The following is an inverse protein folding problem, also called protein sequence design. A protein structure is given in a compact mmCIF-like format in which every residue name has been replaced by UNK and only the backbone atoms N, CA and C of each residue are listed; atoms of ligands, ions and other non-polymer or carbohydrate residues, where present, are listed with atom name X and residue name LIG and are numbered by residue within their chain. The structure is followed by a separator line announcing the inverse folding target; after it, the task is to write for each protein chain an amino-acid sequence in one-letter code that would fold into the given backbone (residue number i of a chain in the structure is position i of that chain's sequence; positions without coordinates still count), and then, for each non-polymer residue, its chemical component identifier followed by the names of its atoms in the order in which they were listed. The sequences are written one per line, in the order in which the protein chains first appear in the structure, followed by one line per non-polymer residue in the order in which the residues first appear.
data_IF_525578161698
#
_entry.id   IF_525578161698
#
_cell.length_a   1.000
_cell.length_b   1.000
_cell.length_c   1.000
_cell.angle_alpha   90.00
_cell.angle_beta   90.00
_cell.angle_gamma   90.00
#
_symmetry.space_group_name_H-M   'P 1'
#
loop_
_entity.id
_entity.type
_entity.pdbx_description
1 polymer ?
2 non-polymer ?
3 non-polymer ?
4 non-polymer ?
5 water ?
#
# COMPACT_ATOMS: atom_id res chain seq x y z
N UNK A 20 14.87 -19.06 4.29
CA UNK A 20 13.50 -18.89 3.78
C UNK A 20 13.04 -17.44 3.92
N UNK A 21 12.40 -16.92 2.87
CA UNK A 21 11.91 -15.54 2.88
C UNK A 21 10.47 -15.52 3.40
N UNK A 22 10.28 -15.03 4.62
CA UNK A 22 8.96 -14.97 5.22
C UNK A 22 8.22 -13.66 4.97
N UNK A 23 6.99 -13.77 4.49
CA UNK A 23 6.17 -12.59 4.23
C UNK A 23 4.97 -12.63 5.15
N UNK A 24 4.82 -11.60 5.97
CA UNK A 24 3.69 -11.55 6.88
C UNK A 24 2.55 -10.78 6.25
N UNK A 25 1.34 -11.28 6.42
CA UNK A 25 0.19 -10.60 5.85
C UNK A 25 -0.89 -10.46 6.91
N UNK A 26 -1.38 -9.24 7.10
CA UNK A 26 -2.43 -9.05 8.09
C UNK A 26 -3.55 -8.22 7.51
N UNK A 27 -4.51 -7.90 8.38
CA UNK A 27 -5.67 -7.15 7.97
C UNK A 27 -6.85 -7.64 8.79
N UNK A 28 -7.94 -6.87 8.80
CA UNK A 28 -9.10 -7.25 9.57
C UNK A 28 -9.78 -8.50 9.04
N UNK A 29 -10.77 -9.00 9.78
CA UNK A 29 -11.48 -10.19 9.33
C UNK A 29 -12.12 -9.94 7.96
N UNK A 30 -11.99 -10.93 7.08
CA UNK A 30 -12.55 -10.87 5.73
C UNK A 30 -12.03 -9.71 4.87
N UNK A 31 -10.85 -9.19 5.20
CA UNK A 31 -10.26 -8.09 4.44
C UNK A 31 -9.79 -8.61 3.09
N UNK A 32 -9.47 -9.91 3.03
CA UNK A 32 -8.99 -10.52 1.81
C UNK A 32 -7.61 -11.14 1.94
N UNK A 33 -7.13 -11.29 3.16
CA UNK A 33 -5.81 -11.86 3.43
C UNK A 33 -5.63 -13.25 2.80
N UNK A 34 -6.58 -14.14 3.04
CA UNK A 34 -6.53 -15.50 2.53
C UNK A 34 -6.60 -15.54 1.00
N UNK A 35 -7.53 -14.79 0.42
CA UNK A 35 -7.69 -14.78 -1.03
C UNK A 35 -6.50 -14.13 -1.73
N UNK A 36 -5.86 -13.17 -1.06
CA UNK A 36 -4.70 -12.51 -1.65
C UNK A 36 -3.56 -13.53 -1.72
N UNK A 37 -3.31 -14.24 -0.62
CA UNK A 37 -2.26 -15.24 -0.61
C UNK A 37 -2.53 -16.34 -1.63
N UNK A 38 -3.77 -16.81 -1.69
CA UNK A 38 -4.15 -17.86 -2.63
C UNK A 38 -3.91 -17.42 -4.07
N UNK A 39 -4.23 -16.17 -4.36
CA UNK A 39 -4.07 -15.64 -5.72
C UNK A 39 -2.60 -15.53 -6.07
N UNK A 40 -1.78 -15.13 -5.09
CA UNK A 40 -0.34 -15.01 -5.31
C UNK A 40 0.26 -16.36 -5.71
N UNK A 41 0.01 -17.40 -4.92
CA UNK A 41 0.57 -18.71 -5.25
C UNK A 41 0.00 -19.27 -6.55
N UNK A 42 -1.26 -18.93 -6.83
CA UNK A 42 -1.94 -19.39 -8.04
C UNK A 42 -1.25 -18.77 -9.26
N UNK A 43 -1.01 -17.46 -9.20
CA UNK A 43 -0.36 -16.76 -10.31
C UNK A 43 1.10 -17.19 -10.45
N UNK A 44 1.67 -17.72 -9.39
CA UNK A 44 3.06 -18.19 -9.43
C UNK A 44 3.13 -19.63 -9.96
N UNK A 45 1.97 -20.19 -10.30
CA UNK A 45 1.92 -21.54 -10.84
C UNK A 45 2.17 -22.62 -9.81
N UNK A 46 2.09 -22.27 -8.54
CA UNK A 46 2.33 -23.22 -7.47
C UNK A 46 1.24 -24.29 -7.33
N UNK A 47 0.06 -24.01 -7.86
CA UNK A 47 -1.01 -24.98 -7.79
C UNK A 47 -0.79 -26.12 -8.77
N UNK A 48 0.15 -25.96 -9.69
CA UNK A 48 0.45 -27.02 -10.66
C UNK A 48 1.73 -27.75 -10.31
N UNK A 49 2.21 -27.53 -9.10
CA UNK A 49 3.44 -28.17 -8.62
C UNK A 49 3.10 -29.15 -7.50
N UNK A 50 3.79 -30.29 -7.47
CA UNK A 50 3.56 -31.31 -6.45
C UNK A 50 3.80 -30.75 -5.07
N UNK A 51 2.97 -31.19 -4.12
CA UNK A 51 3.04 -30.73 -2.74
C UNK A 51 4.47 -30.62 -2.22
N UNK A 52 5.25 -31.68 -2.38
CA UNK A 52 6.63 -31.68 -1.89
C UNK A 52 7.53 -30.69 -2.62
N UNK A 53 7.19 -30.36 -3.86
CA UNK A 53 7.99 -29.45 -4.68
C UNK A 53 7.62 -27.97 -4.59
N UNK A 54 6.52 -27.64 -3.92
CA UNK A 54 6.10 -26.25 -3.81
C UNK A 54 7.21 -25.34 -3.27
N UNK A 55 7.43 -24.22 -3.95
CA UNK A 55 8.46 -23.26 -3.55
C UNK A 55 7.86 -22.15 -2.68
N UNK A 56 6.55 -21.98 -2.77
CA UNK A 56 5.85 -20.97 -1.99
C UNK A 56 4.68 -21.64 -1.26
N UNK A 57 4.67 -21.52 0.06
CA UNK A 57 3.62 -22.11 0.88
C UNK A 57 2.91 -21.07 1.72
N UNK A 58 1.64 -21.33 2.02
CA UNK A 58 0.83 -20.42 2.81
C UNK A 58 0.52 -21.04 4.17
N UNK A 59 0.79 -20.27 5.22
CA UNK A 59 0.54 -20.69 6.59
C UNK A 59 -0.49 -19.73 7.15
N UNK A 60 -1.54 -20.27 7.76
CA UNK A 60 -2.60 -19.45 8.32
C UNK A 60 -2.52 -19.40 9.85
N UNK A 61 -2.69 -18.22 10.41
CA UNK A 61 -2.63 -18.05 11.86
C UNK A 61 -3.79 -18.79 12.53
N UNK A 62 -4.91 -18.90 11.82
CA UNK A 62 -6.08 -19.58 12.37
C UNK A 62 -5.78 -21.04 12.69
N UNK A 63 -4.74 -21.60 12.05
CA UNK A 63 -4.38 -22.99 12.30
C UNK A 63 -3.85 -23.13 13.73
N UNK A 64 -3.49 -22.01 14.34
CA UNK A 64 -2.94 -22.03 15.69
C UNK A 64 -3.89 -21.59 16.80
N UNK A 65 -5.20 -21.63 16.55
CA UNK A 65 -6.14 -21.26 17.60
C UNK A 65 -5.95 -22.28 18.72
N UNK A 66 -6.00 -21.83 19.97
CA UNK A 66 -5.83 -22.72 21.11
C UNK A 66 -6.98 -23.72 21.20
N UNK A 67 -6.75 -24.84 21.90
CA UNK A 67 -7.79 -25.84 22.09
C UNK A 67 -8.73 -25.26 23.15
N UNK A 68 -10.04 -25.27 22.89
CA UNK A 68 -10.99 -24.70 23.84
C UNK A 68 -11.36 -25.65 24.97
N UNK A 69 -11.64 -25.08 26.14
CA UNK A 69 -12.05 -25.86 27.29
C UNK A 69 -13.55 -26.03 27.17
N UNK A 70 -14.11 -26.90 28.02
CA UNK A 70 -15.54 -27.17 28.01
C UNK A 70 -16.37 -25.89 28.06
N UNK A 71 -16.11 -25.04 29.06
CA UNK A 71 -16.85 -23.80 29.21
C UNK A 71 -16.69 -22.88 28.01
N UNK A 72 -15.46 -22.80 27.51
CA UNK A 72 -15.17 -21.94 26.37
C UNK A 72 -15.93 -22.39 25.14
N UNK A 73 -15.92 -23.69 24.87
CA UNK A 73 -16.64 -24.23 23.71
C UNK A 73 -18.13 -23.95 23.84
N UNK A 74 -18.65 -24.06 25.05
CA UNK A 74 -20.07 -23.82 25.31
C UNK A 74 -20.41 -22.39 24.88
N UNK A 75 -19.56 -21.44 25.26
CA UNK A 75 -19.79 -20.04 24.90
C UNK A 75 -19.63 -19.86 23.40
N UNK A 76 -18.59 -20.47 22.84
CA UNK A 76 -18.33 -20.37 21.41
C UNK A 76 -19.57 -20.75 20.61
N UNK A 77 -20.21 -21.84 21.01
CA UNK A 77 -21.41 -22.31 20.33
C UNK A 77 -22.52 -21.27 20.36
N UNK A 78 -22.47 -20.39 21.37
CA UNK A 78 -23.45 -19.33 21.54
C UNK A 78 -22.93 -18.04 20.92
N UNK A 79 -21.71 -18.10 20.40
CA UNK A 79 -21.10 -16.91 19.81
C UNK A 79 -20.76 -15.93 20.90
N UNK A 80 -20.39 -16.45 22.06
CA UNK A 80 -20.04 -15.63 23.21
C UNK A 80 -18.59 -15.80 23.68
N UNK A 81 -17.73 -16.31 22.81
CA UNK A 81 -16.33 -16.47 23.16
C UNK A 81 -15.52 -15.51 22.28
N UNK A 82 -14.47 -14.93 22.85
CA UNK A 82 -13.66 -13.98 22.08
C UNK A 82 -12.52 -14.64 21.34
N UNK A 83 -12.75 -14.94 20.06
CA UNK A 83 -11.73 -15.55 19.20
C UNK A 83 -10.85 -14.47 18.57
N UNK A 84 -11.13 -13.22 18.89
CA UNK A 84 -10.38 -12.11 18.30
C UNK A 84 -9.36 -11.48 19.23
N UNK A 85 -9.28 -12.01 20.43
CA UNK A 85 -8.34 -11.53 21.42
C UNK A 85 -7.02 -12.28 21.23
N UNK A 86 -5.89 -11.59 21.39
CA UNK A 86 -4.57 -12.18 21.25
C UNK A 86 -4.41 -13.52 21.98
N UNK A 87 -5.08 -13.66 23.13
CA UNK A 87 -4.98 -14.88 23.92
C UNK A 87 -5.62 -16.09 23.24
N UNK A 88 -6.48 -15.84 22.26
CA UNK A 88 -7.16 -16.91 21.54
C UNK A 88 -6.19 -17.76 20.72
N UNK A 89 -5.05 -17.18 20.38
CA UNK A 89 -4.05 -17.89 19.58
C UNK A 89 -2.93 -18.41 20.47
N UNK A 90 -2.37 -19.57 20.10
CA UNK A 90 -1.26 -20.12 20.86
C UNK A 90 -0.02 -19.43 20.30
N UNK A 91 0.30 -18.26 20.84
CA UNK A 91 1.45 -17.48 20.38
C UNK A 91 2.77 -18.22 20.52
N UNK A 92 2.89 -19.03 21.57
CA UNK A 92 4.12 -19.78 21.80
C UNK A 92 4.36 -20.74 20.64
N UNK A 93 3.32 -21.49 20.28
CA UNK A 93 3.40 -22.47 19.19
C UNK A 93 3.71 -21.77 17.87
N UNK A 94 3.08 -20.62 17.64
CA UNK A 94 3.30 -19.87 16.41
C UNK A 94 4.76 -19.49 16.27
N UNK A 95 5.31 -18.89 17.33
CA UNK A 95 6.71 -18.46 17.33
C UNK A 95 7.66 -19.65 17.16
N UNK A 96 7.38 -20.72 17.90
CA UNK A 96 8.21 -21.92 17.82
C UNK A 96 8.21 -22.50 16.42
N UNK A 97 7.01 -22.59 15.83
CA UNK A 97 6.85 -23.14 14.49
C UNK A 97 7.54 -22.29 13.41
N UNK A 98 7.36 -20.97 13.50
CA UNK A 98 7.98 -20.08 12.53
C UNK A 98 9.50 -20.12 12.64
N UNK A 99 10.02 -20.21 13.86
CA UNK A 99 11.46 -20.27 14.04
C UNK A 99 12.04 -21.53 13.39
N UNK A 100 11.38 -22.68 13.59
CA UNK A 100 11.87 -23.91 13.00
C UNK A 100 11.83 -23.83 11.48
N UNK A 101 10.81 -23.14 10.96
CA UNK A 101 10.68 -22.97 9.52
C UNK A 101 11.81 -22.10 8.99
N UNK A 102 12.17 -21.06 9.72
CA UNK A 102 13.26 -20.20 9.30
C UNK A 102 14.56 -20.99 9.35
N UNK A 103 14.58 -22.04 10.17
CA UNK A 103 15.75 -22.90 10.30
C UNK A 103 15.82 -23.96 9.21
N UNK A 104 14.81 -23.98 8.34
CA UNK A 104 14.79 -24.94 7.26
C UNK A 104 14.33 -26.33 7.66
N UNK A 105 13.64 -26.44 8.79
CA UNK A 105 13.15 -27.73 9.25
C UNK A 105 11.73 -28.02 8.80
N UNK A 106 11.40 -29.31 8.71
CA UNK A 106 10.06 -29.72 8.32
C UNK A 106 9.23 -29.73 9.60
N UNK A 107 8.03 -29.16 9.55
CA UNK A 107 7.18 -29.12 10.72
C UNK A 107 5.76 -29.58 10.46
N UNK A 108 5.04 -29.88 11.54
CA UNK A 108 3.64 -30.31 11.44
C UNK A 108 2.80 -29.20 12.06
N UNK A 109 1.75 -28.78 11.36
CA UNK A 109 0.89 -27.73 11.89
C UNK A 109 -0.52 -28.25 12.10
N UNK A 110 -1.22 -27.71 13.10
CA UNK A 110 -2.59 -28.13 13.39
C UNK A 110 -3.56 -27.78 12.27
N UNK A 111 -4.73 -28.43 12.31
CA UNK A 111 -5.78 -28.19 11.34
C UNK A 111 -6.99 -27.74 12.15
N UNK A 112 -7.45 -26.52 11.91
CA UNK A 112 -8.58 -25.98 12.66
C UNK A 112 -9.90 -26.08 11.90
N UNK A 113 -10.96 -26.43 12.64
CA UNK A 113 -12.30 -26.58 12.07
C UNK A 113 -13.17 -25.47 12.65
N UNK A 114 -13.53 -24.51 11.81
CA UNK A 114 -14.36 -23.39 12.26
C UNK A 114 -15.79 -23.84 12.58
N UNK A 115 -16.23 -24.90 11.91
CA UNK A 115 -17.57 -25.41 12.13
C UNK A 115 -17.78 -25.89 13.57
N UNK A 116 -16.81 -26.63 14.11
CA UNK A 116 -16.92 -27.15 15.47
C UNK A 116 -16.05 -26.42 16.49
N UNK A 117 -15.43 -25.33 16.08
CA UNK A 117 -14.57 -24.57 16.97
C UNK A 117 -13.50 -25.47 17.60
N UNK A 118 -12.89 -26.33 16.81
CA UNK A 118 -11.86 -27.22 17.35
C UNK A 118 -10.87 -27.73 16.32
N UNK A 119 -9.79 -28.33 16.81
CA UNK A 119 -8.75 -28.89 15.97
C UNK A 119 -9.12 -30.29 15.53
N UNK A 120 -8.42 -30.79 14.52
CA UNK A 120 -8.64 -32.13 14.02
C UNK A 120 -7.43 -32.92 14.48
N UNK A 121 -7.56 -34.24 14.57
CA UNK A 121 -6.41 -35.04 15.02
C UNK A 121 -5.34 -35.14 13.93
N UNK A 122 -5.71 -34.76 12.72
CA UNK A 122 -4.80 -34.78 11.59
C UNK A 122 -4.03 -33.45 11.52
N UNK A 123 -2.74 -33.52 11.21
CA UNK A 123 -1.91 -32.32 11.09
C UNK A 123 -1.37 -32.22 9.66
N UNK A 124 -0.87 -31.04 9.30
CA UNK A 124 -0.34 -30.81 7.96
C UNK A 124 1.18 -30.72 7.98
N UNK A 125 1.82 -31.45 7.06
CA UNK A 125 3.27 -31.43 6.95
C UNK A 125 3.67 -30.21 6.12
N UNK A 126 4.52 -29.37 6.68
CA UNK A 126 5.00 -28.17 5.98
C UNK A 126 6.48 -28.39 5.69
N UNK A 127 6.78 -28.68 4.44
CA UNK A 127 8.15 -28.91 4.01
C UNK A 127 8.87 -27.58 3.76
N UNK A 128 10.20 -27.58 3.78
CA UNK A 128 11.01 -26.37 3.57
C UNK A 128 10.69 -25.72 2.22
N UNK A 129 10.35 -24.44 2.25
CA UNK A 129 10.03 -23.71 1.03
C UNK A 129 10.93 -22.49 0.94
N UNK A 130 11.04 -21.92 -0.25
CA UNK A 130 11.88 -20.74 -0.46
C UNK A 130 11.16 -19.49 0.06
N UNK A 131 9.85 -19.47 -0.08
CA UNK A 131 9.04 -18.33 0.38
C UNK A 131 7.85 -18.82 1.18
N UNK A 132 7.63 -18.20 2.34
CA UNK A 132 6.50 -18.57 3.20
C UNK A 132 5.59 -17.37 3.44
N UNK A 133 4.31 -17.54 3.18
CA UNK A 133 3.34 -16.49 3.41
C UNK A 133 2.57 -16.85 4.68
N UNK A 134 2.70 -16.02 5.71
CA UNK A 134 2.00 -16.25 6.97
C UNK A 134 0.93 -15.17 7.09
N UNK A 135 -0.34 -15.57 7.10
CA UNK A 135 -1.42 -14.58 7.17
C UNK A 135 -2.37 -14.77 8.35
N UNK A 136 -2.82 -13.64 8.91
CA UNK A 136 -3.74 -13.70 10.03
C UNK A 136 -4.10 -12.33 10.55
N UNK A 137 -5.27 -12.23 11.18
CA UNK A 137 -5.73 -10.95 11.70
C UNK A 137 -4.78 -10.33 12.73
N UNK A 138 -3.95 -11.14 13.38
CA UNK A 138 -3.02 -10.62 14.37
C UNK A 138 -1.58 -11.09 14.12
N UNK A 139 -1.21 -11.23 12.85
CA UNK A 139 0.12 -11.67 12.47
C UNK A 139 1.23 -10.71 12.90
N UNK A 140 0.88 -9.44 13.09
CA UNK A 140 1.85 -8.42 13.50
C UNK A 140 1.74 -8.03 14.96
N UNK A 141 0.88 -8.70 15.72
CA UNK A 141 0.71 -8.36 17.13
C UNK A 141 1.95 -8.59 17.96
N UNK A 142 2.57 -9.75 17.80
CA UNK A 142 3.77 -10.10 18.56
C UNK A 142 5.04 -9.55 17.92
N UNK A 143 5.85 -8.87 18.70
CA UNK A 143 7.09 -8.31 18.17
C UNK A 143 8.08 -9.39 17.71
N UNK A 144 8.21 -10.46 18.48
CA UNK A 144 9.13 -11.54 18.11
C UNK A 144 8.75 -12.17 16.77
N UNK A 145 7.44 -12.31 16.53
CA UNK A 145 6.95 -12.90 15.29
C UNK A 145 7.16 -11.90 14.16
N UNK A 146 6.79 -10.65 14.43
CA UNK A 146 6.93 -9.56 13.47
C UNK A 146 8.35 -9.45 12.93
N UNK A 147 9.34 -9.64 13.81
CA UNK A 147 10.74 -9.54 13.40
C UNK A 147 11.22 -10.70 12.55
N UNK A 148 10.39 -11.73 12.39
CA UNK A 148 10.77 -12.87 11.58
C UNK A 148 10.35 -12.63 10.12
N UNK A 149 9.53 -11.61 9.90
CA UNK A 149 9.04 -11.29 8.56
C UNK A 149 9.95 -10.30 7.83
N UNK A 150 10.41 -10.68 6.64
CA UNK A 150 11.26 -9.79 5.85
C UNK A 150 10.40 -8.76 5.11
N UNK A 151 9.10 -9.03 5.03
CA UNK A 151 8.19 -8.12 4.37
C UNK A 151 6.84 -8.23 5.05
N UNK A 152 6.20 -7.09 5.30
CA UNK A 152 4.90 -7.05 5.95
C UNK A 152 3.86 -6.35 5.10
N UNK A 153 2.80 -7.07 4.75
CA UNK A 153 1.72 -6.54 3.94
C UNK A 153 0.45 -6.44 4.76
N UNK A 154 -0.31 -5.38 4.59
CA UNK A 154 -1.56 -5.22 5.33
C UNK A 154 -2.65 -4.98 4.28
N UNK A 155 -3.67 -5.83 4.30
CA UNK A 155 -4.79 -5.73 3.37
C UNK A 155 -5.83 -4.85 4.05
N UNK A 156 -6.01 -3.66 3.51
CA UNK A 156 -6.93 -2.70 4.08
C UNK A 156 -8.24 -2.62 3.30
N UNK A 157 -9.31 -3.05 3.95
CA UNK A 157 -10.64 -3.06 3.36
C UNK A 157 -11.61 -2.50 4.39
N UNK A 158 -12.48 -1.59 3.96
CA UNK A 158 -13.46 -0.96 4.85
C UNK A 158 -14.23 -1.95 5.72
N UNK A 159 -14.45 -1.56 6.98
CA UNK A 159 -15.15 -2.39 7.95
C UNK A 159 -16.51 -2.88 7.48
N UNK A 160 -17.31 -2.01 6.89
CA UNK A 160 -18.63 -2.45 6.43
C UNK A 160 -18.51 -3.45 5.29
N UNK A 161 -17.56 -3.22 4.39
CA UNK A 161 -17.35 -4.14 3.27
C UNK A 161 -16.92 -5.50 3.85
N UNK A 162 -16.03 -5.49 4.82
CA UNK A 162 -15.56 -6.74 5.42
C UNK A 162 -16.68 -7.52 6.13
N UNK A 163 -17.59 -6.79 6.77
CA UNK A 163 -18.71 -7.44 7.47
C UNK A 163 -19.60 -8.16 6.47
N UNK A 164 -19.89 -7.50 5.35
CA UNK A 164 -20.71 -8.09 4.31
C UNK A 164 -20.10 -9.40 3.84
N UNK A 165 -18.79 -9.37 3.60
CA UNK A 165 -18.06 -10.55 3.16
C UNK A 165 -18.09 -11.66 4.20
N UNK A 166 -17.86 -11.30 5.46
CA UNK A 166 -17.85 -12.28 6.54
C UNK A 166 -19.18 -12.96 6.74
N UNK A 167 -20.26 -12.21 6.60
CA UNK A 167 -21.59 -12.76 6.76
C UNK A 167 -21.83 -13.86 5.75
N UNK A 168 -21.57 -13.56 4.48
CA UNK A 168 -21.76 -14.56 3.44
C UNK A 168 -20.82 -15.75 3.60
N UNK A 169 -19.55 -15.47 3.90
CA UNK A 169 -18.56 -16.53 4.08
C UNK A 169 -18.85 -17.44 5.26
N UNK A 170 -19.15 -16.83 6.40
CA UNK A 170 -19.43 -17.59 7.62
C UNK A 170 -20.67 -18.47 7.49
N UNK A 171 -21.67 -17.98 6.78
CA UNK A 171 -22.90 -18.73 6.58
C UNK A 171 -22.72 -19.93 5.64
N UNK A 172 -21.91 -19.77 4.60
CA UNK A 172 -21.71 -20.85 3.65
C UNK A 172 -20.48 -21.71 3.87
N UNK A 173 -19.59 -21.28 4.77
CA UNK A 173 -18.36 -22.03 5.02
C UNK A 173 -18.07 -22.43 6.46
N UNK A 174 -18.59 -21.67 7.42
CA UNK A 174 -18.32 -21.98 8.83
C UNK A 174 -19.55 -22.41 9.61
N UNK A 175 -20.61 -22.75 8.88
CA UNK A 175 -21.85 -23.19 9.51
C UNK A 175 -22.40 -22.27 10.59
N UNK A 176 -22.44 -20.98 10.31
CA UNK A 176 -22.96 -20.02 11.29
C UNK A 176 -24.31 -19.46 10.84
N UNK A 177 -25.01 -18.82 11.78
CA UNK A 177 -26.31 -18.22 11.50
C UNK A 177 -26.17 -16.70 11.52
N UNK A 178 -26.91 -16.03 10.65
CA UNK A 178 -26.86 -14.56 10.55
C UNK A 178 -26.87 -13.84 11.90
N UNK A 179 -27.92 -14.05 12.68
CA UNK A 179 -28.02 -13.36 13.97
C UNK A 179 -26.83 -13.59 14.89
N UNK A 180 -26.35 -14.81 14.96
CA UNK A 180 -25.20 -15.11 15.82
C UNK A 180 -23.93 -14.44 15.27
N UNK A 181 -23.84 -14.38 13.95
CA UNK A 181 -22.68 -13.75 13.31
C UNK A 181 -22.65 -12.27 13.63
N UNK A 182 -23.78 -11.60 13.44
CA UNK A 182 -23.83 -10.17 13.72
C UNK A 182 -23.57 -9.89 15.19
N UNK A 183 -24.14 -10.72 16.06
CA UNK A 183 -23.97 -10.55 17.49
C UNK A 183 -22.50 -10.71 17.89
N UNK A 184 -21.87 -11.79 17.44
CA UNK A 184 -20.47 -12.06 17.75
C UNK A 184 -19.57 -10.94 17.21
N UNK A 185 -19.91 -10.46 16.02
CA UNK A 185 -19.13 -9.40 15.38
C UNK A 185 -19.13 -8.10 16.15
N UNK A 186 -20.33 -7.63 16.48
CA UNK A 186 -20.49 -6.37 17.21
C UNK A 186 -19.95 -6.46 18.64
N UNK A 187 -20.16 -7.60 19.27
CA UNK A 187 -19.71 -7.81 20.65
C UNK A 187 -18.21 -8.05 20.84
N UNK A 188 -17.60 -8.87 19.98
CA UNK A 188 -16.16 -9.17 20.11
C UNK A 188 -15.26 -8.79 18.94
N UNK A 189 -15.67 -9.14 17.73
CA UNK A 189 -14.86 -8.87 16.55
C UNK A 189 -14.50 -7.40 16.33
N UNK A 190 -15.51 -6.54 16.22
CA UNK A 190 -15.28 -5.12 16.01
C UNK A 190 -14.37 -4.49 17.08
N UNK A 191 -14.72 -4.65 18.38
CA UNK A 191 -13.88 -4.07 19.43
C UNK A 191 -12.43 -4.58 19.41
N UNK A 192 -12.26 -5.88 19.20
CA UNK A 192 -10.93 -6.48 19.15
C UNK A 192 -10.11 -5.96 17.97
N UNK A 193 -10.78 -5.72 16.84
CA UNK A 193 -10.10 -5.20 15.66
C UNK A 193 -9.50 -3.84 15.95
N UNK A 194 -10.29 -2.97 16.56
CA UNK A 194 -9.85 -1.62 16.87
C UNK A 194 -8.78 -1.60 17.95
N UNK A 195 -8.92 -2.48 18.94
CA UNK A 195 -7.94 -2.51 20.03
C UNK A 195 -6.66 -3.28 19.75
N UNK A 196 -6.75 -4.39 19.03
CA UNK A 196 -5.56 -5.19 18.76
C UNK A 196 -5.01 -5.24 17.33
N UNK A 197 -5.90 -5.32 16.34
CA UNK A 197 -5.49 -5.43 14.94
C UNK A 197 -5.09 -4.11 14.27
N UNK A 198 -6.02 -3.17 14.24
CA UNK A 198 -5.78 -1.88 13.59
C UNK A 198 -4.46 -1.23 14.00
N UNK A 199 -4.12 -1.26 15.30
CA UNK A 199 -2.87 -0.66 15.80
C UNK A 199 -1.60 -1.29 15.22
N UNK A 200 -1.71 -2.46 14.61
CA UNK A 200 -0.53 -3.11 14.03
C UNK A 200 -0.31 -2.71 12.58
N UNK A 201 -1.29 -2.01 12.01
CA UNK A 201 -1.17 -1.58 10.62
C UNK A 201 0.09 -0.77 10.39
N UNK A 202 0.52 -0.01 11.40
CA UNK A 202 1.70 0.81 11.27
C UNK A 202 2.98 0.02 10.99
N UNK A 203 2.99 -1.27 11.30
CA UNK A 203 4.16 -2.10 11.07
C UNK A 203 4.29 -2.60 9.62
N UNK A 204 3.22 -2.46 8.85
CA UNK A 204 3.24 -2.91 7.47
C UNK A 204 4.16 -2.07 6.58
N UNK A 205 4.80 -2.71 5.61
CA UNK A 205 5.69 -2.01 4.69
C UNK A 205 4.86 -1.51 3.53
N UNK A 206 3.89 -2.31 3.11
CA UNK A 206 3.03 -1.96 2.00
C UNK A 206 1.57 -2.24 2.34
N UNK A 207 0.70 -1.31 1.97
CA UNK A 207 -0.73 -1.48 2.23
C UNK A 207 -1.40 -1.85 0.91
N UNK A 208 -2.21 -2.91 0.94
CA UNK A 208 -2.94 -3.36 -0.25
C UNK A 208 -4.42 -3.18 0.00
N UNK A 209 -5.03 -2.21 -0.68
CA UNK A 209 -6.46 -1.98 -0.49
C UNK A 209 -7.37 -2.97 -1.22
N UNK A 210 -8.58 -3.11 -0.71
CA UNK A 210 -9.61 -3.97 -1.29
C UNK A 210 -9.42 -5.48 -1.18
N UNK A 211 -8.25 -5.99 -1.59
CA UNK A 211 -8.03 -7.42 -1.50
C UNK A 211 -7.61 -8.11 -2.79
N UNK A 212 -8.13 -9.32 -3.00
CA UNK A 212 -7.81 -10.15 -4.15
C UNK A 212 -8.09 -9.59 -5.54
N UNK A 213 -9.01 -8.64 -5.65
CA UNK A 213 -9.31 -8.04 -6.95
C UNK A 213 -8.31 -6.96 -7.32
N UNK A 214 -7.39 -6.67 -6.41
CA UNK A 214 -6.36 -5.65 -6.66
C UNK A 214 -5.23 -6.33 -7.42
N UNK A 215 -5.44 -6.55 -8.72
CA UNK A 215 -4.45 -7.22 -9.56
C UNK A 215 -3.08 -6.58 -9.66
N UNK A 216 -3.03 -5.26 -9.76
CA UNK A 216 -1.74 -4.58 -9.84
C UNK A 216 -0.93 -4.83 -8.58
N UNK A 217 -1.58 -4.71 -7.43
CA UNK A 217 -0.86 -4.94 -6.19
C UNK A 217 -0.40 -6.40 -6.13
N UNK A 218 -1.32 -7.32 -6.39
CA UNK A 218 -0.97 -8.75 -6.35
C UNK A 218 0.18 -9.06 -7.32
N UNK A 219 0.11 -8.57 -8.55
CA UNK A 219 1.19 -8.84 -9.50
C UNK A 219 2.53 -8.27 -9.06
N UNK A 220 2.49 -7.19 -8.28
CA UNK A 220 3.71 -6.59 -7.78
C UNK A 220 4.38 -7.57 -6.80
N UNK A 221 3.57 -8.21 -5.96
CA UNK A 221 4.10 -9.16 -4.99
C UNK A 221 4.56 -10.42 -5.70
N UNK A 222 3.81 -10.84 -6.71
CA UNK A 222 4.16 -12.04 -7.46
C UNK A 222 5.52 -11.87 -8.14
N UNK A 223 5.70 -10.76 -8.84
CA UNK A 223 6.97 -10.50 -9.53
C UNK A 223 8.12 -10.45 -8.54
N UNK A 224 7.88 -9.87 -7.37
CA UNK A 224 8.89 -9.76 -6.34
C UNK A 224 9.28 -11.16 -5.86
N UNK A 225 8.27 -12.00 -5.63
CA UNK A 225 8.52 -13.37 -5.18
C UNK A 225 9.23 -14.17 -6.26
N UNK A 226 8.78 -14.01 -7.50
CA UNK A 226 9.39 -14.73 -8.62
C UNK A 226 10.87 -14.37 -8.71
N UNK A 227 11.17 -13.12 -8.42
CA UNK A 227 12.54 -12.61 -8.45
C UNK A 227 13.35 -13.35 -7.39
N UNK A 228 12.73 -13.61 -6.25
CA UNK A 228 13.40 -14.31 -5.16
C UNK A 228 13.65 -15.76 -5.53
N UNK A 229 12.65 -16.38 -6.16
CA UNK A 229 12.76 -17.78 -6.57
C UNK A 229 13.91 -17.96 -7.55
N UNK A 230 14.20 -16.93 -8.34
CA UNK A 230 15.28 -16.99 -9.32
C UNK A 230 16.62 -16.58 -8.70
N UNK B 19 5.75 0.71 -25.82
CA UNK B 19 5.04 1.84 -25.17
C UNK B 19 5.52 2.02 -23.72
N UNK B 20 5.81 3.27 -23.34
CA UNK B 20 6.29 3.63 -22.00
C UNK B 20 5.36 3.16 -20.90
N UNK B 21 5.94 2.74 -19.78
CA UNK B 21 5.18 2.25 -18.62
C UNK B 21 5.00 3.44 -17.68
N UNK B 22 3.78 3.96 -17.59
CA UNK B 22 3.51 5.10 -16.73
C UNK B 22 3.06 4.73 -15.33
N UNK B 23 3.72 5.32 -14.33
CA UNK B 23 3.39 5.08 -12.93
C UNK B 23 2.94 6.40 -12.32
N UNK B 24 1.69 6.45 -11.85
CA UNK B 24 1.19 7.66 -11.24
C UNK B 24 1.44 7.62 -9.75
N UNK B 25 1.85 8.75 -9.16
CA UNK B 25 2.12 8.81 -7.73
C UNK B 25 1.41 10.02 -7.12
N UNK B 26 0.58 9.78 -6.10
CA UNK B 26 -0.10 10.90 -5.46
C UNK B 26 0.09 10.86 -3.93
N UNK B 27 -0.54 11.82 -3.28
CA UNK B 27 -0.44 11.96 -1.84
C UNK B 27 -0.58 13.44 -1.56
N UNK B 28 -0.84 13.81 -0.31
CA UNK B 28 -0.98 15.23 0.01
C UNK B 28 0.33 15.96 -0.01
N UNK B 29 0.27 17.28 0.13
CA UNK B 29 1.48 18.09 0.13
C UNK B 29 2.46 17.57 1.19
N UNK B 30 3.73 17.51 0.85
CA UNK B 30 4.78 17.04 1.77
C UNK B 30 4.59 15.62 2.31
N UNK B 31 3.93 14.76 1.55
CA UNK B 31 3.69 13.39 1.96
C UNK B 31 4.94 12.55 1.78
N UNK B 32 5.81 13.00 0.88
CA UNK B 32 7.03 12.25 0.59
C UNK B 32 7.02 11.74 -0.84
N UNK B 33 6.04 12.19 -1.62
CA UNK B 33 5.91 11.79 -3.03
C UNK B 33 7.18 12.06 -3.82
N UNK B 34 7.65 13.30 -3.78
CA UNK B 34 8.85 13.70 -4.53
C UNK B 34 10.08 12.94 -4.13
N UNK B 35 10.28 12.79 -2.83
CA UNK B 35 11.44 12.08 -2.31
C UNK B 35 11.39 10.60 -2.67
N UNK B 36 10.21 10.02 -2.64
CA UNK B 36 10.07 8.60 -2.99
C UNK B 36 10.50 8.40 -4.44
N UNK B 37 9.95 9.22 -5.33
CA UNK B 37 10.29 9.13 -6.75
C UNK B 37 11.77 9.36 -7.00
N UNK B 38 12.34 10.36 -6.32
CA UNK B 38 13.76 10.65 -6.49
C UNK B 38 14.61 9.47 -6.07
N UNK B 39 14.25 8.86 -4.93
CA UNK B 39 14.97 7.71 -4.40
C UNK B 39 14.94 6.53 -5.37
N UNK B 40 13.76 6.27 -5.92
CA UNK B 40 13.59 5.18 -6.88
C UNK B 40 14.53 5.39 -8.08
N UNK B 41 14.45 6.56 -8.68
CA UNK B 41 15.28 6.88 -9.83
C UNK B 41 16.78 6.80 -9.51
N UNK B 42 17.14 7.23 -8.30
CA UNK B 42 18.53 7.21 -7.86
C UNK B 42 19.00 5.76 -7.72
N UNK B 43 18.17 4.93 -7.08
CA UNK B 43 18.50 3.52 -6.87
C UNK B 43 18.59 2.76 -8.20
N UNK B 44 17.89 3.26 -9.21
CA UNK B 44 17.92 2.64 -10.52
C UNK B 44 19.14 3.11 -11.30
N UNK B 45 19.96 3.95 -10.67
CA UNK B 45 21.16 4.45 -11.31
C UNK B 45 20.90 5.32 -12.53
N UNK B 46 19.84 6.11 -12.51
CA UNK B 46 19.49 6.97 -13.62
C UNK B 46 20.18 8.33 -13.56
N UNK B 47 20.61 8.73 -12.37
CA UNK B 47 21.30 10.01 -12.21
C UNK B 47 22.73 9.89 -12.75
N UNK B 48 22.99 8.80 -13.47
CA UNK B 48 24.30 8.56 -14.05
C UNK B 48 24.16 8.45 -15.57
N UNK B 49 22.99 8.00 -16.00
CA UNK B 49 22.70 7.82 -17.43
C UNK B 49 22.65 9.14 -18.18
N UNK B 50 22.99 9.09 -19.47
CA UNK B 50 22.97 10.28 -20.30
C UNK B 50 21.56 10.85 -20.38
N UNK B 51 21.45 12.17 -20.36
CA UNK B 51 20.16 12.84 -20.43
C UNK B 51 19.28 12.27 -21.55
N UNK B 52 19.90 11.99 -22.69
CA UNK B 52 19.17 11.47 -23.85
C UNK B 52 18.99 9.95 -23.78
N UNK B 53 19.66 9.32 -22.82
CA UNK B 53 19.60 7.87 -22.63
C UNK B 53 18.79 7.46 -21.39
N UNK B 54 18.19 8.44 -20.73
CA UNK B 54 17.39 8.19 -19.53
C UNK B 54 16.31 7.15 -19.79
N UNK B 55 16.29 6.08 -19.01
CA UNK B 55 15.27 5.05 -19.16
C UNK B 55 14.08 5.29 -18.24
N UNK B 56 14.32 5.94 -17.11
CA UNK B 56 13.29 6.23 -16.13
C UNK B 56 13.35 7.72 -15.78
N UNK B 57 12.25 8.43 -16.01
CA UNK B 57 12.20 9.85 -15.72
C UNK B 57 11.06 10.20 -14.79
N UNK B 58 11.15 11.36 -14.15
CA UNK B 58 10.14 11.83 -13.22
C UNK B 58 9.52 13.12 -13.72
N UNK B 59 8.20 13.18 -13.78
CA UNK B 59 7.49 14.39 -14.18
C UNK B 59 6.71 14.85 -12.96
N UNK B 60 6.76 16.15 -12.67
CA UNK B 60 6.05 16.69 -11.53
C UNK B 60 4.86 17.50 -11.97
N UNK B 61 3.71 17.27 -11.34
CA UNK B 61 2.51 18.01 -11.67
C UNK B 61 2.70 19.52 -11.42
N UNK B 62 3.53 19.86 -10.44
CA UNK B 62 3.76 21.27 -10.12
C UNK B 62 4.44 22.01 -11.28
N UNK B 63 5.08 21.27 -12.19
CA UNK B 63 5.72 21.91 -13.32
C UNK B 63 4.63 22.52 -14.21
N UNK B 64 3.40 22.06 -14.05
CA UNK B 64 2.29 22.55 -14.86
C UNK B 64 1.36 23.56 -14.20
N UNK B 65 1.84 24.23 -13.15
CA UNK B 65 1.04 25.25 -12.51
C UNK B 65 0.83 26.36 -13.54
N UNK B 66 -0.37 26.95 -13.54
CA UNK B 66 -0.71 28.02 -14.48
C UNK B 66 0.03 29.34 -14.24
N UNK B 67 0.13 30.16 -15.29
CA UNK B 67 0.78 31.45 -15.19
C UNK B 67 -0.21 32.37 -14.47
N UNK B 68 0.24 33.01 -13.40
CA UNK B 68 -0.62 33.89 -12.62
C UNK B 68 -0.66 35.29 -13.20
N UNK B 69 -1.81 35.95 -13.04
CA UNK B 69 -1.98 37.31 -13.51
C UNK B 69 -1.42 38.24 -12.45
N UNK B 70 -1.47 39.54 -12.72
CA UNK B 70 -0.96 40.55 -11.80
C UNK B 70 -1.59 40.45 -10.40
N UNK B 71 -2.91 40.49 -10.34
CA UNK B 71 -3.59 40.42 -9.05
C UNK B 71 -3.49 39.05 -8.40
N UNK B 72 -3.39 38.01 -9.22
CA UNK B 72 -3.28 36.65 -8.67
C UNK B 72 -1.94 36.50 -7.94
N UNK B 73 -0.87 36.96 -8.57
CA UNK B 73 0.45 36.84 -7.96
C UNK B 73 0.51 37.67 -6.68
N UNK B 74 -0.14 38.83 -6.68
CA UNK B 74 -0.15 39.68 -5.50
C UNK B 74 -0.76 38.91 -4.35
N UNK B 75 -1.91 38.28 -4.61
CA UNK B 75 -2.58 37.49 -3.59
C UNK B 75 -1.68 36.34 -3.15
N UNK B 76 -1.02 35.71 -4.11
CA UNK B 76 -0.13 34.59 -3.82
C UNK B 76 0.98 35.04 -2.86
N UNK B 77 1.48 36.25 -3.06
CA UNK B 77 2.53 36.78 -2.19
C UNK B 77 2.06 36.89 -0.75
N UNK B 78 0.74 36.91 -0.55
CA UNK B 78 0.16 37.00 0.78
C UNK B 78 -0.44 35.67 1.23
N UNK B 79 -0.22 34.63 0.43
CA UNK B 79 -0.76 33.33 0.77
C UNK B 79 -2.27 33.32 0.66
N UNK B 80 -2.80 34.10 -0.28
CA UNK B 80 -4.25 34.18 -0.49
C UNK B 80 -4.72 33.62 -1.82
N UNK B 81 -3.88 32.84 -2.49
CA UNK B 81 -4.27 32.24 -3.76
C UNK B 81 -4.37 30.73 -3.57
N UNK B 82 -5.36 30.11 -4.21
CA UNK B 82 -5.56 28.68 -4.08
C UNK B 82 -4.78 27.83 -5.09
N UNK B 83 -3.59 27.39 -4.69
CA UNK B 83 -2.75 26.56 -5.54
C UNK B 83 -3.08 25.08 -5.37
N UNK B 84 -4.15 24.79 -4.64
CA UNK B 84 -4.50 23.40 -4.39
C UNK B 84 -5.76 22.90 -5.06
N UNK B 85 -6.43 23.81 -5.77
CA UNK B 85 -7.64 23.48 -6.49
C UNK B 85 -7.21 23.00 -7.86
N UNK B 86 -7.94 22.04 -8.44
CA UNK B 86 -7.62 21.51 -9.76
C UNK B 86 -7.42 22.63 -10.79
N UNK B 87 -8.17 23.72 -10.65
CA UNK B 87 -8.06 24.85 -11.60
C UNK B 87 -6.70 25.55 -11.58
N UNK B 88 -5.91 25.33 -10.54
CA UNK B 88 -4.59 25.96 -10.46
C UNK B 88 -3.61 25.36 -11.46
N UNK B 89 -3.89 24.16 -11.94
CA UNK B 89 -3.01 23.49 -12.89
C UNK B 89 -3.54 23.57 -14.33
N UNK B 90 -2.61 23.48 -15.28
CA UNK B 90 -2.97 23.50 -16.70
C UNK B 90 -3.19 22.02 -17.01
N UNK B 91 -4.39 21.54 -16.71
CA UNK B 91 -4.72 20.15 -16.91
C UNK B 91 -4.67 19.69 -18.35
N UNK B 92 -4.95 20.58 -19.29
CA UNK B 92 -4.87 20.19 -20.69
C UNK B 92 -3.42 19.92 -21.07
N UNK B 93 -2.50 20.78 -20.66
CA UNK B 93 -1.09 20.60 -20.99
C UNK B 93 -0.57 19.31 -20.36
N UNK B 94 -1.07 18.97 -19.17
CA UNK B 94 -0.63 17.75 -18.51
C UNK B 94 -1.06 16.54 -19.34
N UNK B 95 -2.33 16.49 -19.73
CA UNK B 95 -2.84 15.37 -20.51
C UNK B 95 -2.13 15.25 -21.86
N UNK B 96 -1.98 16.37 -22.55
CA UNK B 96 -1.31 16.38 -23.85
C UNK B 96 0.11 15.87 -23.72
N UNK B 97 0.82 16.35 -22.71
CA UNK B 97 2.20 15.95 -22.48
C UNK B 97 2.32 14.45 -22.21
N UNK B 98 1.49 13.95 -21.30
CA UNK B 98 1.51 12.53 -20.97
C UNK B 98 1.18 11.70 -22.21
N UNK B 99 0.17 12.13 -22.98
CA UNK B 99 -0.20 11.43 -24.20
C UNK B 99 0.95 11.37 -25.18
N UNK B 100 1.65 12.49 -25.36
CA UNK B 100 2.78 12.54 -26.27
C UNK B 100 3.89 11.60 -25.78
N UNK B 101 4.07 11.52 -24.47
CA UNK B 101 5.09 10.66 -23.89
C UNK B 101 4.78 9.19 -24.15
N UNK B 102 3.52 8.81 -24.02
CA UNK B 102 3.12 7.43 -24.27
C UNK B 102 3.31 7.07 -25.74
N UNK B 103 3.35 8.09 -26.60
CA UNK B 103 3.52 7.87 -28.03
C UNK B 103 5.01 7.80 -28.39
N UNK B 104 5.86 7.91 -27.38
CA UNK B 104 7.29 7.84 -27.61
C UNK B 104 7.89 9.11 -28.19
N UNK B 105 7.21 10.24 -27.97
CA UNK B 105 7.70 11.51 -28.49
C UNK B 105 8.47 12.29 -27.44
N UNK B 106 9.43 13.09 -27.89
CA UNK B 106 10.22 13.91 -26.99
C UNK B 106 9.37 15.12 -26.63
N UNK B 107 9.27 15.44 -25.34
CA UNK B 107 8.46 16.58 -24.92
C UNK B 107 9.25 17.66 -24.18
N UNK B 108 8.66 18.85 -24.12
CA UNK B 108 9.25 19.99 -23.44
C UNK B 108 8.42 20.26 -22.20
N UNK B 109 9.05 20.23 -21.03
CA UNK B 109 8.34 20.46 -19.78
C UNK B 109 8.75 21.77 -19.11
N UNK B 110 7.77 22.57 -18.67
CA UNK B 110 8.04 23.85 -18.01
C UNK B 110 8.74 23.64 -16.67
N UNK B 111 9.36 24.71 -16.17
CA UNK B 111 10.06 24.68 -14.88
C UNK B 111 9.37 25.71 -13.98
N UNK B 112 8.82 25.26 -12.86
CA UNK B 112 8.12 26.17 -11.96
C UNK B 112 9.01 26.63 -10.80
N UNK B 113 8.84 27.89 -10.40
CA UNK B 113 9.61 28.47 -9.31
C UNK B 113 8.66 28.80 -8.17
N UNK B 114 8.74 28.03 -7.08
CA UNK B 114 7.86 28.25 -5.94
C UNK B 114 8.17 29.54 -5.19
N UNK B 115 9.38 30.06 -5.35
CA UNK B 115 9.76 31.27 -4.66
C UNK B 115 9.07 32.51 -5.25
N UNK B 116 9.02 32.57 -6.58
CA UNK B 116 8.39 33.71 -7.27
C UNK B 116 6.99 33.40 -7.81
N UNK B 117 6.48 32.20 -7.53
CA UNK B 117 5.16 31.83 -8.00
C UNK B 117 5.08 31.99 -9.51
N UNK B 118 6.15 31.60 -10.21
CA UNK B 118 6.14 31.78 -11.65
C UNK B 118 6.86 30.69 -12.43
N UNK B 119 6.53 30.61 -13.71
CA UNK B 119 7.14 29.63 -14.59
C UNK B 119 8.45 30.24 -15.10
N UNK B 120 9.53 29.48 -15.01
CA UNK B 120 10.84 29.98 -15.47
C UNK B 120 10.91 29.95 -16.99
N UNK B 121 11.90 30.61 -17.57
CA UNK B 121 12.04 30.63 -19.02
C UNK B 121 12.77 29.38 -19.49
N UNK B 122 13.58 28.82 -18.60
CA UNK B 122 14.35 27.61 -18.88
C UNK B 122 13.40 26.43 -18.87
N UNK B 123 13.70 25.41 -19.68
CA UNK B 123 12.84 24.23 -19.74
C UNK B 123 13.64 22.94 -19.68
N UNK B 124 12.94 21.84 -19.41
CA UNK B 124 13.57 20.54 -19.33
C UNK B 124 13.04 19.65 -20.45
N UNK B 125 13.93 19.14 -21.28
CA UNK B 125 13.52 18.28 -22.36
C UNK B 125 13.53 16.84 -21.90
N UNK B 126 12.43 16.15 -22.14
CA UNK B 126 12.30 14.75 -21.76
C UNK B 126 12.28 13.87 -22.99
N UNK B 127 13.33 13.07 -23.18
CA UNK B 127 13.41 12.18 -24.32
C UNK B 127 12.66 10.89 -24.02
N UNK B 128 12.36 10.11 -25.06
CA UNK B 128 11.63 8.84 -24.92
C UNK B 128 12.19 7.97 -23.82
N UNK B 129 11.33 7.60 -22.86
CA UNK B 129 11.76 6.77 -21.74
C UNK B 129 10.97 5.47 -21.71
N UNK B 130 11.45 4.50 -20.95
CA UNK B 130 10.77 3.22 -20.82
C UNK B 130 9.79 3.25 -19.66
N UNK B 131 10.15 3.98 -18.62
CA UNK B 131 9.29 4.11 -17.45
C UNK B 131 9.20 5.57 -17.05
N UNK B 132 7.99 6.03 -16.78
CA UNK B 132 7.76 7.41 -16.39
C UNK B 132 6.99 7.50 -15.09
N UNK B 133 7.52 8.27 -14.15
CA UNK B 133 6.88 8.50 -12.87
C UNK B 133 6.26 9.90 -12.91
N UNK B 134 4.96 9.99 -12.70
CA UNK B 134 4.28 11.29 -12.68
C UNK B 134 3.76 11.47 -11.27
N UNK B 135 4.26 12.48 -10.57
CA UNK B 135 3.82 12.71 -9.20
C UNK B 135 3.17 14.08 -8.99
N UNK B 136 2.17 14.12 -8.13
CA UNK B 136 1.49 15.38 -7.87
C UNK B 136 0.40 15.23 -6.85
N UNK B 137 0.06 16.32 -6.16
CA UNK B 137 -1.00 16.30 -5.16
C UNK B 137 -2.35 15.93 -5.75
N UNK B 138 -2.49 16.06 -7.07
CA UNK B 138 -3.77 15.74 -7.71
C UNK B 138 -3.57 14.88 -8.96
N UNK B 139 -2.57 14.01 -8.93
CA UNK B 139 -2.29 13.16 -10.09
C UNK B 139 -3.41 12.21 -10.47
N UNK B 140 -4.29 11.88 -9.52
CA UNK B 140 -5.38 10.95 -9.81
C UNK B 140 -6.75 11.63 -9.95
N UNK B 141 -6.75 12.95 -9.98
CA UNK B 141 -8.01 13.69 -10.08
C UNK B 141 -8.77 13.47 -11.39
N UNK B 142 -8.04 13.53 -12.51
CA UNK B 142 -8.63 13.37 -13.84
C UNK B 142 -8.71 11.92 -14.31
N UNK B 143 -9.92 11.48 -14.67
CA UNK B 143 -10.09 10.11 -15.13
C UNK B 143 -9.22 9.80 -16.35
N UNK B 144 -9.16 10.73 -17.29
CA UNK B 144 -8.34 10.53 -18.49
C UNK B 144 -6.89 10.31 -18.12
N UNK B 145 -6.38 11.14 -17.21
CA UNK B 145 -4.99 11.01 -16.78
C UNK B 145 -4.81 9.68 -16.04
N UNK B 146 -5.73 9.37 -15.12
CA UNK B 146 -5.66 8.12 -14.37
C UNK B 146 -5.53 6.90 -15.27
N UNK B 147 -6.36 6.83 -16.31
CA UNK B 147 -6.34 5.69 -17.21
C UNK B 147 -5.03 5.54 -17.98
N UNK B 148 -4.18 6.57 -17.95
CA UNK B 148 -2.91 6.50 -18.64
C UNK B 148 -1.86 5.80 -17.77
N UNK B 149 -2.15 5.67 -16.48
CA UNK B 149 -1.22 5.01 -15.55
C UNK B 149 -1.44 3.51 -15.51
N UNK B 150 -0.35 2.74 -15.58
CA UNK B 150 -0.48 1.29 -15.51
C UNK B 150 -0.34 0.85 -14.06
N UNK B 151 0.13 1.77 -13.23
CA UNK B 151 0.29 1.52 -11.80
C UNK B 151 0.06 2.83 -11.08
N UNK B 152 -0.67 2.79 -9.96
CA UNK B 152 -0.96 3.99 -9.19
C UNK B 152 -0.57 3.79 -7.74
N UNK B 153 0.34 4.63 -7.25
CA UNK B 153 0.81 4.55 -5.87
C UNK B 153 0.35 5.78 -5.12
N UNK B 154 -0.02 5.62 -3.85
CA UNK B 154 -0.44 6.76 -3.05
C UNK B 154 0.45 6.76 -1.81
N UNK B 155 1.16 7.85 -1.58
CA UNK B 155 2.03 7.97 -0.43
C UNK B 155 1.17 8.57 0.68
N UNK B 156 0.81 7.73 1.65
CA UNK B 156 -0.07 8.15 2.74
C UNK B 156 0.68 8.56 3.99
N UNK B 157 0.59 9.84 4.32
CA UNK B 157 1.23 10.39 5.50
C UNK B 157 0.20 11.27 6.19
N UNK B 158 0.04 11.13 7.51
CA UNK B 158 -0.93 11.90 8.26
C UNK B 158 -0.85 13.40 7.99
N UNK B 159 -2.01 14.06 8.00
CA UNK B 159 -2.06 15.49 7.74
C UNK B 159 -1.27 16.32 8.73
N UNK B 160 -1.31 15.99 10.01
CA UNK B 160 -0.54 16.79 10.97
C UNK B 160 0.97 16.64 10.73
N UNK B 161 1.39 15.43 10.38
CA UNK B 161 2.81 15.16 10.08
C UNK B 161 3.22 15.94 8.83
N UNK B 162 2.34 15.95 7.83
CA UNK B 162 2.63 16.67 6.60
C UNK B 162 2.66 18.18 6.82
N UNK B 163 1.81 18.70 7.72
CA UNK B 163 1.80 20.13 8.00
C UNK B 163 3.12 20.54 8.63
N UNK B 164 3.64 19.69 9.52
CA UNK B 164 4.91 19.98 10.20
C UNK B 164 6.02 20.05 9.14
N UNK B 165 6.07 19.05 8.28
CA UNK B 165 7.08 19.01 7.22
C UNK B 165 6.96 20.19 6.28
N UNK B 166 5.73 20.54 5.92
CA UNK B 166 5.51 21.64 5.00
C UNK B 166 5.98 22.97 5.56
N UNK B 167 5.74 23.19 6.85
CA UNK B 167 6.15 24.42 7.51
C UNK B 167 7.67 24.56 7.44
N UNK B 168 8.39 23.51 7.84
CA UNK B 168 9.85 23.56 7.84
C UNK B 168 10.40 23.75 6.43
N UNK B 169 9.79 23.06 5.47
CA UNK B 169 10.23 23.13 4.08
C UNK B 169 9.99 24.50 3.44
N UNK B 170 8.78 25.03 3.59
CA UNK B 170 8.46 26.32 3.00
C UNK B 170 9.28 27.48 3.56
N UNK B 171 9.60 27.42 4.85
CA UNK B 171 10.40 28.46 5.48
C UNK B 171 11.84 28.41 4.98
N UNK B 172 12.40 27.20 4.95
CA UNK B 172 13.80 27.03 4.54
C UNK B 172 14.09 26.87 3.05
N UNK B 173 13.07 26.59 2.25
CA UNK B 173 13.27 26.39 0.83
C UNK B 173 12.50 27.30 -0.10
N UNK B 174 11.31 27.71 0.32
CA UNK B 174 10.49 28.56 -0.52
C UNK B 174 10.31 29.97 0.02
N UNK B 175 11.16 30.34 0.97
CA UNK B 175 11.11 31.67 1.56
C UNK B 175 9.74 32.17 1.99
N UNK B 176 8.96 31.31 2.64
CA UNK B 176 7.64 31.70 3.12
C UNK B 176 7.67 32.03 4.61
N UNK B 177 6.71 32.83 5.06
CA UNK B 177 6.59 33.21 6.46
C UNK B 177 5.69 32.21 7.18
N UNK B 178 6.04 31.85 8.41
CA UNK B 178 5.26 30.90 9.19
C UNK B 178 3.76 31.14 9.19
N UNK B 179 3.35 32.32 9.62
CA UNK B 179 1.92 32.63 9.71
C UNK B 179 1.20 32.58 8.37
N UNK B 180 1.90 32.93 7.30
CA UNK B 180 1.31 32.89 5.97
C UNK B 180 1.13 31.44 5.55
N UNK B 181 2.08 30.59 5.92
CA UNK B 181 1.99 29.17 5.58
C UNK B 181 0.79 28.55 6.28
N UNK B 182 0.62 28.84 7.57
CA UNK B 182 -0.50 28.27 8.32
C UNK B 182 -1.83 28.80 7.79
N UNK B 183 -1.87 30.08 7.43
CA UNK B 183 -3.09 30.67 6.89
C UNK B 183 -3.46 30.02 5.57
N UNK B 184 -2.46 29.89 4.69
CA UNK B 184 -2.67 29.27 3.39
C UNK B 184 -3.11 27.83 3.54
N UNK B 185 -2.51 27.14 4.51
CA UNK B 185 -2.83 25.75 4.73
C UNK B 185 -4.26 25.55 5.20
N UNK B 186 -4.68 26.31 6.20
CA UNK B 186 -6.03 26.18 6.74
C UNK B 186 -7.10 26.64 5.77
N UNK B 187 -6.81 27.71 5.05
CA UNK B 187 -7.77 28.27 4.10
C UNK B 187 -7.92 27.49 2.80
N UNK B 188 -6.80 27.03 2.23
CA UNK B 188 -6.85 26.32 0.95
C UNK B 188 -6.32 24.89 0.88
N UNK B 189 -5.11 24.67 1.39
CA UNK B 189 -4.49 23.35 1.31
C UNK B 189 -5.29 22.21 1.92
N UNK B 190 -5.70 22.40 3.17
CA UNK B 190 -6.46 21.39 3.88
C UNK B 190 -7.84 21.12 3.24
N UNK B 191 -8.61 22.19 2.97
CA UNK B 191 -9.93 21.96 2.34
C UNK B 191 -9.84 21.29 0.97
N UNK B 192 -8.87 21.71 0.16
CA UNK B 192 -8.72 21.14 -1.18
C UNK B 192 -8.25 19.69 -1.13
N UNK B 193 -7.39 19.36 -0.17
CA UNK B 193 -6.90 17.99 -0.04
C UNK B 193 -8.07 17.08 0.28
N UNK B 194 -8.89 17.47 1.25
CA UNK B 194 -10.04 16.66 1.64
C UNK B 194 -11.12 16.55 0.57
N UNK B 195 -11.31 17.62 -0.20
CA UNK B 195 -12.34 17.61 -1.23
C UNK B 195 -11.92 17.00 -2.57
N UNK B 196 -10.69 17.27 -3.00
CA UNK B 196 -10.22 16.78 -4.29
C UNK B 196 -9.21 15.64 -4.29
N UNK B 197 -8.33 15.58 -3.30
CA UNK B 197 -7.34 14.52 -3.27
C UNK B 197 -7.78 13.25 -2.57
N UNK B 198 -8.28 13.40 -1.35
CA UNK B 198 -8.70 12.25 -0.56
C UNK B 198 -9.65 11.30 -1.32
N UNK B 199 -10.62 11.84 -2.07
CA UNK B 199 -11.55 11.01 -2.84
C UNK B 199 -10.90 10.18 -3.94
N UNK B 200 -9.64 10.51 -4.28
CA UNK B 200 -8.93 9.79 -5.33
C UNK B 200 -8.06 8.67 -4.79
N UNK B 201 -7.89 8.63 -3.47
CA UNK B 201 -7.05 7.60 -2.87
C UNK B 201 -7.55 6.20 -3.24
N UNK B 202 -8.86 6.06 -3.38
CA UNK B 202 -9.45 4.76 -3.72
C UNK B 202 -9.00 4.23 -5.08
N UNK B 203 -8.44 5.09 -5.92
CA UNK B 203 -7.98 4.65 -7.24
C UNK B 203 -6.55 4.08 -7.21
N UNK B 204 -5.86 4.24 -6.09
CA UNK B 204 -4.50 3.74 -5.97
C UNK B 204 -4.47 2.21 -5.85
N UNK B 205 -3.44 1.60 -6.41
CA UNK B 205 -3.28 0.15 -6.36
C UNK B 205 -2.52 -0.25 -5.11
N UNK B 206 -1.53 0.57 -4.76
CA UNK B 206 -0.70 0.32 -3.60
C UNK B 206 -0.56 1.58 -2.76
N UNK B 207 -0.65 1.43 -1.45
CA UNK B 207 -0.50 2.57 -0.55
C UNK B 207 0.84 2.42 0.16
N UNK B 208 1.65 3.48 0.12
CA UNK B 208 2.97 3.50 0.74
C UNK B 208 3.02 4.47 1.91
N UNK B 209 3.20 3.94 3.13
CA UNK B 209 3.28 4.76 4.35
C UNK B 209 4.73 5.14 4.67
N UNK B 210 4.92 6.05 5.63
CA UNK B 210 6.24 6.51 6.04
C UNK B 210 7.09 7.14 4.93
N UNK B 211 6.43 7.50 3.83
CA UNK B 211 7.11 8.13 2.71
C UNK B 211 8.48 7.64 2.31
N UNK B 212 9.42 8.57 2.15
CA UNK B 212 10.78 8.25 1.73
C UNK B 212 11.57 7.33 2.65
N UNK B 213 11.14 7.18 3.90
CA UNK B 213 11.85 6.31 4.83
C UNK B 213 11.42 4.85 4.70
N UNK B 214 10.44 4.58 3.86
CA UNK B 214 9.97 3.23 3.67
C UNK B 214 10.87 2.51 2.65
N UNK B 215 12.01 1.99 3.13
CA UNK B 215 12.96 1.30 2.26
C UNK B 215 12.44 0.04 1.59
N UNK B 216 11.64 -0.74 2.31
CA UNK B 216 11.07 -1.96 1.77
C UNK B 216 10.18 -1.66 0.58
N UNK B 217 9.25 -0.72 0.76
CA UNK B 217 8.33 -0.36 -0.31
C UNK B 217 9.08 0.21 -1.51
N UNK B 218 10.04 1.09 -1.24
CA UNK B 218 10.82 1.69 -2.32
C UNK B 218 11.61 0.64 -3.11
N UNK B 219 12.30 -0.25 -2.40
CA UNK B 219 13.07 -1.29 -3.08
C UNK B 219 12.16 -2.20 -3.90
N UNK B 220 10.92 -2.37 -3.44
CA UNK B 220 9.96 -3.21 -4.14
C UNK B 220 9.64 -2.58 -5.49
N UNK B 221 9.41 -1.27 -5.50
CA UNK B 221 9.10 -0.58 -6.73
C UNK B 221 10.32 -0.57 -7.66
N UNK B 222 11.49 -0.35 -7.09
CA UNK B 222 12.73 -0.34 -7.85
C UNK B 222 12.92 -1.68 -8.57
N UNK B 223 12.76 -2.76 -7.82
CA UNK B 223 12.92 -4.10 -8.40
C UNK B 223 11.92 -4.33 -9.52
N UNK B 224 10.68 -3.89 -9.31
CA UNK B 224 9.63 -4.06 -10.30
C UNK B 224 9.99 -3.31 -11.59
N UNK B 225 10.48 -2.09 -11.43
CA UNK B 225 10.87 -1.27 -12.58
C UNK B 225 12.07 -1.89 -13.30
N UNK B 226 13.06 -2.32 -12.53
CA UNK B 226 14.26 -2.91 -13.12
C UNK B 226 13.87 -4.14 -13.94
N UNK B 227 12.84 -4.85 -13.49
CA UNK B 227 12.37 -6.03 -14.20
C UNK B 227 11.73 -5.64 -15.53
N UNK B 228 11.01 -4.52 -15.52
CA UNK B 228 10.36 -4.01 -16.73
C UNK B 228 11.42 -3.58 -17.73
N UNK B 229 12.51 -3.04 -17.24
CA UNK B 229 13.59 -2.57 -18.11
C UNK B 229 14.34 -3.75 -18.73
N UNK B 230 14.54 -4.82 -17.95
CA UNK B 230 15.25 -5.99 -18.45
C UNK B 230 14.47 -6.71 -19.54
N UNK B 231 13.15 -6.57 -19.52
CA UNK B 231 12.33 -7.22 -20.53
C UNK B 231 11.17 -8.01 -19.93
#
# INVERSE_FOLDING_TARGET
MAGDSEQTLQNHQQPNGGEPFLIGVSGGTASGKSSVCAKIVQLLGQNEVDYRQKQVVILSQDSFYRVLTSEQKAKALKGQFNFDHPDAFDNELILKTLKEITEGKTVQIPVYDFVSHSRKEETVTVYPADVVLFEGILAFYSQEVRDLFQMKLFVDTDADTRLSRRVLRDISERGRDLEQILSQYITFVKPAFEEFCLPTKKYADVIIPRGADNLVAINLIVQHIQDILNGGPSKRQTNGCLNGYTPSRKRQASESSSRPH
MAGDSEQTLQNHQQPNGGEPFLIGVSGGTASGKSSVCAKIVQLLGQNEVDYRQKQVVILSQDSFYRVLTSEQKAKALKGQFNFDHPDAFDNELILKTLKEITEGKTVQIPVYDFVSHSRKEETVTVYPADVVLFEGILAFYSQEVRDLFQMKLFVDTDADTRLSRRVLRDISERGRDLEQILSQYITFVKPAFEEFCLPTKKYADVIIPRGADNLVAINLIVQHIQDILNGGPSKRQTNGCLNGYTPSRKRQASESSSRPH
#
